data_IF_686641227986
#
_entry.id   IF_686641227986
#
_cell.length_a   1.000
_cell.length_b   1.000
_cell.length_c   1.000
_cell.angle_alpha   90.00
_cell.angle_beta   90.00
_cell.angle_gamma   90.00
#
_symmetry.space_group_name_H-M   'P 1'
#
loop_
_entity.id
_entity.type
_entity.pdbx_description
1 polymer ?
#
# COMPACT_ATOMS: atom_id res chain seq x y z
N UNK A 1 11.33 -0.29 8.96
CA UNK A 1 11.42 -0.19 7.47
C UNK A 1 12.90 0.26 6.64
N UNK A 2 13.90 -0.36 6.69
CA UNK A 2 14.89 -0.20 6.13
C UNK A 2 15.94 1.05 5.93
N UNK A 3 16.43 1.81 5.33
CA UNK A 3 16.72 2.98 5.09
C UNK A 3 15.46 3.68 4.34
N UNK A 4 14.58 3.50 4.43
CA UNK A 4 13.59 4.49 4.45
C UNK A 4 13.35 5.37 5.39
N UNK A 5 13.23 6.56 5.16
CA UNK A 5 12.98 8.12 5.76
C UNK A 5 12.24 8.53 5.34
N UNK A 6 11.96 8.93 4.27
CA UNK A 6 10.82 9.63 3.71
C UNK A 6 10.18 9.19 2.47
N UNK A 7 8.39 9.24 2.42
CA UNK A 7 7.49 8.93 1.11
C UNK A 7 7.04 10.04 1.19
N UNK A 8 6.43 10.20 -0.24
CA UNK A 8 6.20 11.60 -0.65
C UNK A 8 5.27 11.13 -1.44
N UNK A 9 3.79 12.25 -1.89
CA UNK A 9 3.14 11.75 -2.95
C UNK A 9 3.31 12.18 -4.44
N UNK A 10 3.10 11.89 -5.27
CA UNK A 10 3.65 11.69 -6.55
C UNK A 10 3.23 13.09 -6.91
N UNK A 11 2.62 13.72 -6.79
CA UNK A 11 1.49 14.83 -6.76
C UNK A 11 2.45 16.50 -5.57
N UNK A 12 3.14 16.10 -4.94
CA UNK A 12 3.41 17.07 -3.93
C UNK A 12 4.54 17.54 -4.41
N UNK A 13 5.63 17.34 -5.40
CA UNK A 13 6.65 18.27 -5.85
C UNK A 13 7.50 18.02 -5.28
N UNK A 14 8.04 16.99 -4.20
CA UNK A 14 8.91 17.54 -3.09
C UNK A 14 10.22 16.73 -3.90
N UNK A 15 11.32 17.40 -4.13
CA UNK A 15 12.33 16.90 -3.94
C UNK A 15 13.46 15.98 -2.42
N UNK A 16 13.41 14.74 -2.99
CA UNK A 16 14.20 14.10 -2.05
C UNK A 16 13.62 13.16 -1.29
N UNK A 17 12.47 12.71 -1.44
CA UNK A 17 11.77 11.43 -1.24
C UNK A 17 12.44 10.25 -1.43
N UNK A 18 12.73 9.08 -0.77
CA UNK A 18 13.25 7.38 -0.71
C UNK A 18 12.04 7.08 -1.31
N UNK A 19 10.71 7.26 -1.36
CA UNK A 19 9.78 6.70 -2.13
C UNK A 19 8.78 7.92 -2.60
N UNK A 20 8.55 6.99 -4.13
CA UNK A 20 6.88 8.09 -4.46
C UNK A 20 5.82 7.34 -4.52
N UNK A 21 4.95 7.77 -3.72
CA UNK A 21 3.75 6.86 -3.36
C UNK A 21 2.62 7.17 -4.74
N UNK A 22 1.90 6.83 -5.30
CA UNK A 22 0.93 6.57 -6.29
C UNK A 22 -0.52 6.32 -5.72
N UNK A 23 -1.89 6.57 -6.75
CA UNK A 23 -2.75 5.91 -5.70
C UNK A 23 -3.50 7.03 -4.55
N UNK A 24 -2.70 7.88 -4.02
CA UNK A 24 -3.86 8.85 -3.27
C UNK A 24 -4.11 9.76 -4.23
N UNK A 25 -5.53 9.76 -3.60
CA UNK A 25 -6.57 10.63 -4.56
C UNK A 25 -7.07 10.23 -5.73
N UNK A 26 -6.48 8.78 -5.81
CA UNK A 26 -6.48 8.47 -7.62
C UNK A 26 -7.93 7.64 -7.52
N UNK A 27 -6.86 6.52 -8.46
CA UNK A 27 -8.15 5.00 -8.09
C UNK A 27 -7.59 4.44 -7.43
N UNK A 28 -6.62 4.16 -7.01
CA UNK A 28 -6.47 3.28 -5.99
C UNK A 28 -7.35 3.44 -4.65
N UNK A 29 -7.46 4.78 -4.15
CA UNK A 29 -8.14 4.92 -2.62
C UNK A 29 -9.44 5.64 -3.31
N UNK A 30 -9.89 5.37 -4.34
CA UNK A 30 -11.25 5.17 -4.88
C UNK A 30 -11.91 6.59 -5.25
N UNK A 31 -10.66 7.63 -5.03
CA UNK A 31 -11.38 9.11 -5.33
C UNK A 31 -11.95 9.42 -7.24
N UNK A 32 -11.16 8.38 -7.34
CA UNK A 32 -11.31 8.38 -9.05
C UNK A 32 -11.97 6.57 -9.43
N UNK A 33 -13.06 6.61 -9.68
CA UNK A 33 -13.06 4.78 -10.22
C UNK A 33 -12.34 4.26 -10.37
N UNK A 34 -11.93 3.07 -10.72
CA UNK A 34 -11.27 2.34 -11.38
C UNK A 34 -11.64 1.97 -12.68
N UNK A 35 -10.66 2.10 -13.59
CA UNK A 35 -11.15 1.61 -15.03
C UNK A 35 -11.36 0.52 -14.89
N UNK A 36 -12.07 0.16 -16.27
CA UNK A 36 -12.61 -1.32 -16.77
C UNK A 36 -11.56 -2.23 -16.93
N UNK A 37 -9.88 -1.34 -17.67
CA UNK A 37 -8.92 -2.31 -17.84
C UNK A 37 -8.00 -1.96 -17.02
N UNK A 38 -6.92 -2.94 -16.80
CA UNK A 38 -6.01 -2.39 -16.03
C UNK A 38 -4.92 -1.32 -16.22
N UNK A 39 -4.51 -1.61 -18.16
CA UNK A 39 -3.90 -0.56 -18.77
C UNK A 39 -4.57 0.86 -18.89
N UNK A 40 -6.05 1.17 -18.97
CA UNK A 40 -6.38 2.04 -18.70
C UNK A 40 -5.95 3.09 -17.51
N UNK A 41 -5.36 2.19 -16.01
CA UNK A 41 -5.22 3.05 -15.48
C UNK A 41 -4.62 3.95 -14.66
N UNK A 42 -4.66 5.35 -14.91
CA UNK A 42 -4.03 6.54 -14.60
C UNK A 42 -2.69 6.46 -13.52
N UNK A 43 -3.00 5.63 -12.55
CA UNK A 43 -1.99 5.21 -11.04
C UNK A 43 -1.06 3.73 -11.69
N UNK A 44 -1.51 2.90 -12.30
CA UNK A 44 -0.78 2.38 -12.87
C UNK A 44 0.14 2.96 -13.71
N UNK A 45 -0.22 3.72 -15.17
CA UNK A 45 0.80 4.10 -15.81
C UNK A 45 1.68 4.96 -15.30
N UNK A 46 1.31 5.78 -14.17
CA UNK A 46 2.19 6.49 -13.36
C UNK A 46 3.75 5.69 -12.63
N UNK A 47 2.61 4.59 -12.10
CA UNK A 47 4.00 3.58 -11.27
C UNK A 47 4.75 3.53 -12.23
N UNK A 48 4.58 2.74 -13.16
CA UNK A 48 5.13 1.79 -14.90
C UNK A 48 6.43 3.49 -15.13
N UNK A 49 5.82 4.71 -14.99
CA UNK A 49 6.76 5.49 -16.11
C UNK A 49 7.72 5.76 -15.00
N UNK A 50 7.44 5.94 -13.38
CA UNK A 50 8.18 6.50 -12.39
C UNK A 50 9.27 5.02 -11.86
N UNK A 51 8.80 3.73 -12.03
CA UNK A 51 9.70 2.54 -12.16
C UNK A 51 10.78 2.95 -13.20
N UNK A 52 10.54 2.79 -14.54
CA UNK A 52 11.56 3.21 -15.95
C UNK A 52 12.41 4.37 -15.54
N UNK A 53 11.77 5.11 -14.64
CA UNK A 53 12.48 5.99 -14.40
C UNK A 53 13.98 5.95 -13.36
N UNK A 54 13.60 4.65 -12.74
CA UNK A 54 14.41 3.89 -11.74
C UNK A 54 14.23 4.61 -10.24
N UNK A 55 13.02 5.28 -9.91
CA UNK A 55 12.53 6.04 -8.75
C UNK A 55 11.86 4.57 -7.96
N UNK A 56 11.99 4.45 -6.65
CA UNK A 56 11.37 3.43 -5.75
C UNK A 56 9.57 3.56 -5.93
N UNK A 57 9.19 2.70 -5.63
CA UNK A 57 7.48 3.36 -6.07
C UNK A 57 6.42 2.63 -5.17
N UNK A 58 5.68 3.45 -4.21
CA UNK A 58 4.90 3.03 -3.34
C UNK A 58 3.83 3.29 -4.46
N UNK A 59 2.42 1.80 -4.64
CA UNK A 59 1.84 1.55 -4.77
C UNK A 59 0.44 1.82 -3.43
N UNK A 60 -0.47 2.93 -3.39
CA UNK A 60 -1.50 3.14 -2.35
C UNK A 60 -3.02 2.62 -2.57
N UNK A 61 -3.05 1.82 -2.46
CA UNK A 61 -5.20 1.30 -2.59
C UNK A 61 -5.38 0.87 -1.31
N UNK A 62 -6.84 1.24 -1.56
CA UNK A 62 -7.88 1.13 -0.15
C UNK A 62 -8.91 0.04 -0.91
N UNK A 63 -8.65 -1.01 -0.20
CA UNK A 63 -9.43 -2.44 -0.66
C UNK A 63 -10.95 -2.20 0.37
N UNK A 64 -11.83 -2.03 -0.66
CA UNK A 64 -13.33 -2.19 -0.58
C UNK A 64 -14.25 -3.33 -1.14
N UNK A 65 -13.83 -3.79 -2.05
CA UNK A 65 -13.99 -4.82 -2.80
C UNK A 65 -13.14 -5.74 -3.32
N UNK A 66 -13.44 -7.10 -4.38
CA UNK A 66 -12.53 -7.82 -4.48
C UNK A 66 -12.03 -7.29 -6.10
N UNK A 67 -12.71 -5.63 -6.52
CA UNK A 67 -12.06 -5.23 -7.58
C UNK A 67 -10.72 -4.28 -7.42
N UNK A 68 -10.76 -3.96 -5.96
CA UNK A 68 -9.41 -3.18 -5.61
C UNK A 68 -8.51 -3.80 -5.00
N UNK A 69 -8.71 -5.69 -4.89
CA UNK A 69 -7.88 -6.15 -4.31
C UNK A 69 -7.64 -6.80 -5.81
N UNK A 70 -7.62 -6.98 -6.45
CA UNK A 70 -7.34 -7.08 -8.05
C UNK A 70 -6.36 -5.89 -8.27
N UNK A 71 -6.38 -5.04 -8.35
CA UNK A 71 -6.49 -3.83 -8.68
C UNK A 71 -4.77 -3.90 -7.36
N UNK A 72 -4.79 -3.87 -6.25
CA UNK A 72 -3.63 -3.83 -5.52
C UNK A 72 -2.58 -4.87 -5.66
N UNK A 73 -3.12 -6.13 -6.45
CA UNK A 73 -2.19 -6.92 -7.18
C UNK A 73 -1.59 -7.12 -8.25
N UNK A 74 -2.22 -6.17 -9.16
CA UNK A 74 -1.89 -5.48 -10.22
C UNK A 74 -0.92 -4.37 -9.89
N UNK A 75 -1.10 -3.87 -9.07
CA UNK A 75 -0.01 -2.21 -8.60
C UNK A 75 1.35 -3.29 -7.94
N UNK A 76 0.91 -4.26 -7.36
CA UNK A 76 1.95 -4.62 -6.21
C UNK A 76 3.35 -5.61 -7.41
N UNK A 77 2.81 -5.91 -8.34
CA UNK A 77 3.71 -6.55 -8.84
C UNK A 77 4.37 -5.52 -9.63
N UNK A 78 4.22 -4.43 -9.52
CA UNK A 78 4.94 -3.21 -10.40
C UNK A 78 5.16 -2.38 -9.71
N UNK A 79 5.35 -2.15 -8.15
CA UNK A 79 5.61 -1.38 -7.35
C UNK A 79 6.99 -1.82 -6.48
N UNK A 80 7.74 -1.08 -5.72
CA UNK A 80 8.89 -2.03 -4.61
C UNK A 80 7.86 -1.73 -2.97
N UNK A 81 6.76 -1.26 -3.75
CA UNK A 81 6.05 -0.97 -2.00
C UNK A 81 4.70 -1.26 -2.47
N UNK A 82 3.92 -2.11 -1.60
CA UNK A 82 2.68 -1.41 -1.74
C UNK A 82 1.72 -1.29 -0.23
N UNK A 83 1.35 -0.49 -0.16
CA UNK A 83 1.00 0.52 0.71
C UNK A 83 -0.55 -0.05 0.77
N UNK A 84 -1.16 -0.84 1.55
CA UNK A 84 -2.81 -1.44 1.33
C UNK A 84 -3.47 -0.91 2.86
N UNK A 85 -4.80 -0.64 2.79
CA UNK A 85 -5.36 -0.47 3.97
C UNK A 85 -6.86 -1.31 3.74
N UNK A 86 -7.56 -1.36 4.55
CA UNK A 86 -9.19 -1.98 4.69
C UNK A 86 -10.09 -0.89 5.03
N UNK A 87 -11.58 -1.17 4.65
CA UNK A 87 -12.36 -0.45 5.13
C UNK A 87 -12.85 -1.24 6.38
N UNK A 88 -12.62 -2.33 5.86
CA UNK A 88 -12.93 -3.37 7.35
C UNK A 88 -12.38 -4.87 6.98
N UNK A 89 -11.48 -5.34 8.30
CA UNK A 89 -10.72 -5.78 8.60
C UNK A 89 -11.20 -7.15 8.71
N UNK A 90 -12.57 -7.60 8.99
CA UNK A 90 -13.27 -8.69 9.23
C UNK A 90 -13.30 -9.29 7.28
N UNK A 91 -13.32 -8.30 6.70
CA UNK A 91 -13.90 -8.90 5.30
C UNK A 91 -12.98 -8.68 4.06
N UNK A 92 -11.88 -8.51 4.54
CA UNK A 92 -10.72 -8.73 3.90
C UNK A 92 -9.64 -9.83 4.06
N UNK A 93 -9.41 -10.76 3.32
CA UNK A 93 -8.55 -11.41 3.34
C UNK A 93 -7.30 -11.33 3.14
N UNK A 94 -6.27 -10.89 3.88
CA UNK A 94 -5.16 -10.57 3.44
C UNK A 94 -4.11 -11.75 2.94
N UNK A 95 -4.97 -12.46 2.88
CA UNK A 95 -4.17 -13.94 2.89
C UNK A 95 -4.35 -13.96 0.95
N UNK A 96 -5.08 -13.65 0.16
CA UNK A 96 -5.17 -13.77 -0.99
C UNK A 96 -4.18 -12.47 -1.52
N UNK A 97 -4.40 -11.60 -1.54
CA UNK A 97 -3.15 -10.75 -2.21
C UNK A 97 -1.88 -11.02 -1.47
N UNK A 98 -1.50 -11.48 -0.50
CA UNK A 98 0.04 -11.70 0.07
C UNK A 98 0.24 -13.15 -0.99
N UNK A 99 -0.45 -14.06 -1.50
CA UNK A 99 -0.28 -15.39 -2.15
C UNK A 99 -0.60 -15.51 -3.51
N UNK A 100 -0.93 -14.27 -3.67
CA UNK A 100 -0.67 -13.33 -5.10
C UNK A 100 0.96 -12.57 -5.55
N UNK A 101 0.95 -12.08 -4.56
CA UNK A 101 2.45 -11.17 -4.82
C UNK A 101 3.50 -12.12 -3.70
N UNK A 102 3.91 -13.14 -3.47
CA UNK A 102 4.36 -14.51 -2.90
C UNK A 102 5.78 -14.46 -3.56
N UNK A 103 5.47 -14.27 -4.54
CA UNK A 103 6.94 -14.65 -5.80
C UNK A 103 7.55 -13.08 -6.39
N UNK A 104 6.63 -12.33 -6.04
CA UNK A 104 7.10 -10.46 -6.58
C UNK A 104 8.01 -10.23 -5.49
N UNK A 105 8.43 -9.05 -5.79
CA UNK A 105 9.61 -8.58 -4.81
C UNK A 105 9.26 -7.65 -4.20
N UNK A 106 8.04 -6.77 -4.27
CA UNK A 106 7.05 -5.96 -3.71
C UNK A 106 6.90 -6.07 -2.08
N UNK A 107 7.35 -5.09 -1.56
CA UNK A 107 7.23 -5.12 -0.37
C UNK A 107 5.81 -4.50 0.20
N UNK A 108 5.00 -5.75 1.43
CA UNK A 108 3.42 -5.31 1.97
C UNK A 108 3.48 -4.35 2.74
N UNK A 109 3.12 -3.48 2.84
CA UNK A 109 2.84 -3.18 4.21
C UNK A 109 1.58 -2.55 4.18
N UNK A 110 1.11 -2.54 5.94
CA UNK A 110 -0.59 -2.67 5.97
C UNK A 110 -0.47 -1.54 6.45
N UNK A 111 -2.31 -0.67 5.97
CA UNK A 111 -2.36 0.36 7.14
C UNK A 111 -3.17 0.15 7.84
N UNK A 112 -2.94 0.48 9.37
CA UNK A 112 -3.39 0.26 10.25
C UNK A 112 -4.07 1.76 11.29
N UNK A 113 -5.01 1.78 11.94
CA UNK A 113 -5.61 2.87 12.64
C UNK A 113 -5.23 2.48 14.37
N UNK A 114 -5.08 1.77 14.49
CA UNK A 114 -5.33 1.37 16.10
C UNK A 114 -4.09 0.26 16.22
N UNK A 115 -3.40 0.17 17.74
CA UNK A 115 -2.01 -0.80 18.18
C UNK A 115 -3.18 -2.09 18.16
N UNK A 116 -4.03 -1.95 18.27
CA UNK A 116 -5.04 -3.44 18.24
C UNK A 116 -5.05 -3.86 16.86
N UNK A 117 -5.39 -3.20 15.75
CA UNK A 117 -5.42 -3.57 13.99
C UNK A 117 -4.26 -4.01 13.93
N UNK A 118 -2.86 -3.33 14.24
CA UNK A 118 -1.60 -3.74 14.27
C UNK A 118 -1.56 -5.01 14.78
N UNK A 119 -1.74 -5.40 15.99
CA UNK A 119 -1.31 -6.70 16.56
C UNK A 119 -2.37 -7.77 15.50
N UNK A 120 -3.57 -7.45 15.43
CA UNK A 120 -4.44 -8.59 14.25
C UNK A 120 -3.28 -8.36 12.99
N UNK A 121 -3.08 -7.49 12.24
CA UNK A 121 -2.30 -7.38 11.42
C UNK A 121 -1.17 -8.48 11.20
N UNK A 122 -0.34 -8.27 12.48
CA UNK A 122 0.91 -9.43 12.47
C UNK A 122 0.66 -10.51 13.32
N UNK A 123 -0.61 -10.62 13.44
CA UNK A 123 -1.07 -12.34 13.17
C UNK A 123 -1.76 -12.83 12.29
N UNK A 124 -2.45 -12.36 11.31
CA UNK A 124 -2.47 -12.21 9.84
C UNK A 124 -1.37 -12.89 9.36
N UNK A 125 -0.59 -11.83 9.44
CA UNK A 125 0.95 -11.44 8.56
C UNK A 125 1.77 -12.44 9.06
N UNK A 126 1.67 -13.40 10.04
CA UNK A 126 3.36 -14.64 9.96
C UNK A 126 3.30 -15.18 9.17
N UNK A 127 3.34 -15.31 8.16
CA UNK A 127 3.91 -15.31 6.75
C UNK A 127 4.19 -14.60 5.56
N UNK A 128 3.66 -13.23 5.58
CA UNK A 128 3.93 -12.66 3.82
C UNK A 128 3.70 -11.18 4.21
N UNK A 129 3.69 -10.00 5.00
CA UNK A 129 3.43 -8.60 4.98
C UNK A 129 4.79 -8.12 5.50
N UNK A 130 5.54 -7.17 5.09
CA UNK A 130 6.66 -6.66 5.44
C UNK A 130 6.76 -5.78 6.54
N UNK A 131 5.41 -5.27 6.93
CA UNK A 131 4.88 -4.28 8.03
C UNK A 131 3.72 -3.78 8.13
N UNK A 132 3.31 -2.55 9.16
CA UNK A 132 2.58 -2.16 9.43
C UNK A 132 2.88 -0.49 9.13
N UNK A 133 1.78 0.31 8.72
CA UNK A 133 1.51 2.02 8.57
C UNK A 133 0.45 2.20 9.91
N UNK A 134 1.04 2.65 10.86
CA UNK A 134 0.10 3.38 11.71
C UNK A 134 -0.30 4.61 11.39
N UNK A 135 -2.05 5.18 10.57
CA UNK A 135 -1.97 6.40 10.68
C UNK A 135 -2.99 6.75 11.77
N UNK A 136 -1.95 7.29 13.25
CA UNK A 136 -2.81 8.15 14.27
C UNK A 136 -2.29 9.38 14.31
N UNK A 137 -3.16 10.05 14.72
CA UNK A 137 -3.01 11.60 15.60
C UNK A 137 -2.47 11.40 17.09
N UNK A 138 -2.45 9.93 17.87
CA UNK A 138 -2.36 9.72 19.43
C UNK A 138 -1.06 9.43 19.06
N UNK A 139 -0.35 9.98 20.10
CA UNK A 139 1.25 9.78 19.80
C UNK A 139 0.98 8.66 21.43
N UNK A 140 0.17 8.06 21.68
CA UNK A 140 0.43 6.59 22.65
C UNK A 140 0.04 5.57 21.70
N UNK A 141 -0.70 6.00 20.67
CA UNK A 141 -1.06 4.78 19.88
C UNK A 141 0.33 4.32 18.89
N UNK A 142 1.57 4.99 19.05
CA UNK A 142 2.57 4.93 18.74
C UNK A 142 3.01 3.97 19.48
N UNK A 143 3.57 4.48 21.08
CA UNK A 143 3.76 3.51 22.29
C UNK A 143 3.13 2.24 22.09
N UNK A 144 1.89 2.21 22.16
CA UNK A 144 1.41 0.62 22.06
C UNK A 144 1.33 -0.02 20.92
N UNK A 145 1.60 0.57 19.75
CA UNK A 145 1.91 -0.10 18.70
C UNK A 145 3.25 -1.18 18.74
N UNK A 146 4.44 -0.47 19.35
CA UNK A 146 5.67 -0.41 18.95
C UNK A 146 6.04 -1.98 20.43
N UNK A 147 4.75 -2.09 21.69
CA UNK A 147 4.99 -3.35 22.35
C UNK A 147 5.09 -4.54 21.45
#
# INVERSE_FOLDING_TARGET
>A
LGNITVAAFARDNRSGADIVVVGVRGEGDGTKPLPQEIPGSFDVNAAILLTDKGVNVGGYVVIKDKNYERFAAEMGKICDYLLVTGTDWKVIPLENLIADLQREKVKIIFGVKSAEEARLAFKTLEKGADGVLLDSGNPQEIKDTIK
#
